data_IF_259450793067
#
_entry.id   IF_259450793067
#
_cell.length_a   1.000
_cell.length_b   1.000
_cell.length_c   1.000
_cell.angle_alpha   90.00
_cell.angle_beta   90.00
_cell.angle_gamma   90.00
#
_symmetry.space_group_name_H-M   'P 1'
#
loop_
_entity.id
_entity.type
_entity.pdbx_description
1 polymer ?
#
# COMPACT_ATOMS: atom_id res chain seq x y z
N UNK A 1 31.44 31.35 41.97
CA UNK A 1 30.08 30.72 42.02
C UNK A 1 29.94 31.11 40.43
N UNK A 2 30.89 31.01 39.58
CA UNK A 2 30.46 31.18 37.84
C UNK A 2 30.45 30.26 36.86
N UNK A 3 31.27 28.83 37.32
CA UNK A 3 31.55 27.75 36.60
C UNK A 3 30.29 26.35 36.66
N UNK A 4 29.41 26.52 37.38
CA UNK A 4 28.12 25.17 37.25
C UNK A 4 27.20 25.79 36.27
N UNK A 5 26.90 27.47 36.35
CA UNK A 5 25.93 28.21 35.56
C UNK A 5 26.06 27.88 34.20
N UNK A 6 27.05 27.99 33.32
CA UNK A 6 27.47 27.88 32.61
C UNK A 6 27.22 26.31 31.76
N UNK A 7 27.35 25.10 32.56
CA UNK A 7 27.09 24.13 32.51
C UNK A 7 25.82 23.94 31.87
N UNK A 8 24.87 24.56 33.22
CA UNK A 8 23.59 24.26 33.03
C UNK A 8 22.96 24.72 31.70
N UNK A 9 23.31 25.98 31.21
CA UNK A 9 23.15 26.90 29.77
C UNK A 9 23.19 25.49 28.56
N UNK A 10 24.30 24.77 28.83
CA UNK A 10 24.40 24.01 27.51
C UNK A 10 23.49 23.02 27.40
N UNK A 11 22.93 22.19 28.40
CA UNK A 11 22.34 21.03 28.89
C UNK A 11 20.92 21.86 28.26
N UNK A 12 20.63 22.32 28.87
CA UNK A 12 18.99 22.84 28.47
C UNK A 12 19.43 23.18 26.72
N UNK A 13 20.06 24.08 25.82
CA UNK A 13 20.16 23.80 24.37
C UNK A 13 20.48 22.75 24.33
N UNK A 14 20.67 21.70 24.98
CA UNK A 14 21.08 20.34 23.76
C UNK A 14 19.61 19.41 23.90
N UNK A 15 18.71 20.09 25.01
CA UNK A 15 17.64 18.92 25.39
C UNK A 15 16.57 19.96 24.18
N UNK A 16 16.54 21.22 23.57
CA UNK A 16 15.85 22.03 22.86
C UNK A 16 15.90 21.87 21.33
N UNK A 17 16.80 21.44 20.90
CA UNK A 17 16.90 20.60 20.04
C UNK A 17 17.06 18.93 19.52
N UNK A 18 15.85 18.11 20.52
CA UNK A 18 15.90 16.91 20.14
C UNK A 18 14.42 17.29 20.20
N UNK A 19 13.59 18.11 20.23
CA UNK A 19 12.25 18.13 20.11
C UNK A 19 11.84 19.41 18.99
N UNK A 20 12.86 19.23 17.86
CA UNK A 20 12.12 18.77 16.57
C UNK A 20 11.49 18.39 15.94
N UNK A 21 9.95 18.10 16.26
CA UNK A 21 9.00 17.55 15.83
C UNK A 21 9.02 17.76 14.26
N UNK A 22 9.97 16.78 13.69
CA UNK A 22 9.32 16.50 12.17
C UNK A 22 7.95 15.52 12.45
N UNK A 23 7.09 16.41 11.98
CA UNK A 23 5.99 16.02 11.59
C UNK A 23 6.06 14.96 10.64
N UNK A 24 5.78 13.53 11.46
CA UNK A 24 5.86 12.26 10.36
C UNK A 24 5.41 12.04 8.99
N UNK A 25 5.53 11.72 8.14
CA UNK A 25 4.96 11.99 6.96
C UNK A 25 4.10 11.20 6.69
N UNK A 26 3.15 10.89 6.28
CA UNK A 26 1.86 9.93 6.22
C UNK A 26 2.58 8.50 5.53
N UNK A 27 2.50 7.48 6.21
CA UNK A 27 3.52 6.29 4.96
C UNK A 27 2.43 5.27 5.15
N UNK A 28 2.09 4.65 3.91
CA UNK A 28 1.05 3.92 3.42
C UNK A 28 0.65 2.45 4.01
N UNK A 29 1.77 2.21 4.71
CA UNK A 29 1.87 1.23 5.49
C UNK A 29 0.67 1.36 6.90
N UNK A 30 0.39 2.61 7.44
CA UNK A 30 -0.70 3.18 8.31
C UNK A 30 -1.77 2.46 8.03
N UNK A 31 -2.25 2.37 6.80
CA UNK A 31 -3.55 2.00 6.46
C UNK A 31 -3.67 -0.06 6.64
N UNK A 32 -2.62 -0.24 6.13
CA UNK A 32 -2.73 -2.12 7.32
C UNK A 32 -2.80 -1.73 8.08
N UNK A 33 -2.03 -1.06 9.42
CA UNK A 33 -1.69 -1.08 10.24
C UNK A 33 -3.29 -0.48 11.10
N UNK A 34 -3.69 0.16 10.63
CA UNK A 34 -5.11 0.59 11.23
C UNK A 34 -6.12 0.17 10.71
N UNK A 35 -6.21 -0.33 10.07
CA UNK A 35 -7.54 -1.00 8.74
C UNK A 35 -7.34 -2.52 8.68
N UNK A 36 -6.61 -3.06 8.74
CA UNK A 36 -6.36 -4.35 8.49
C UNK A 36 -5.95 -5.33 9.47
N UNK A 37 -5.05 -5.11 10.42
CA UNK A 37 -4.40 -5.67 11.34
C UNK A 37 -5.10 -5.92 12.38
N UNK A 38 -6.20 -5.22 13.53
CA UNK A 38 -7.25 -5.75 14.15
C UNK A 38 -7.91 -6.65 13.56
N UNK A 39 -8.15 -6.45 12.42
CA UNK A 39 -9.65 -7.38 11.65
C UNK A 39 -8.86 -8.57 11.29
N UNK A 40 -7.69 -8.71 11.00
CA UNK A 40 -6.99 -10.45 10.67
C UNK A 40 -6.80 -10.66 11.79
N UNK A 41 -6.43 -10.05 12.75
CA UNK A 41 -5.81 -10.97 14.27
C UNK A 41 -6.94 -11.61 15.07
N UNK A 42 -8.38 -10.84 14.79
CA UNK A 42 -9.49 -11.19 15.64
C UNK A 42 -9.83 -12.80 15.08
N UNK A 43 -9.62 -13.10 13.26
CA UNK A 43 -10.06 -14.47 12.83
C UNK A 43 -8.77 -15.11 12.94
N UNK A 44 -7.54 -15.14 13.44
CA UNK A 44 -6.38 -15.51 13.95
C UNK A 44 -5.34 -15.34 13.06
N UNK A 45 -5.33 -14.16 12.08
CA UNK A 45 -4.40 -14.13 10.75
C UNK A 45 -3.79 -12.59 10.84
N UNK A 46 -2.53 -12.85 10.75
CA UNK A 46 -1.52 -11.86 10.20
C UNK A 46 -0.97 -11.10 8.51
N UNK A 47 -2.43 -10.30 8.50
CA UNK A 47 -2.25 -9.95 6.57
C UNK A 47 -1.09 -9.42 5.92
N UNK A 48 0.29 -9.30 7.07
CA UNK A 48 1.57 -8.96 6.56
C UNK A 48 2.16 -10.06 6.13
N UNK A 49 1.98 -11.23 6.85
CA UNK A 49 2.45 -12.76 6.61
C UNK A 49 1.41 -13.35 5.68
N UNK A 50 0.53 -13.16 5.58
CA UNK A 50 -0.06 -13.43 4.04
C UNK A 50 0.53 -12.93 2.68
N UNK A 51 0.27 -11.74 2.57
CA UNK A 51 1.07 -10.17 1.53
C UNK A 51 2.50 -11.39 1.63
N UNK A 52 3.24 -11.48 2.36
CA UNK A 52 4.78 -11.90 2.24
C UNK A 52 4.37 -13.45 1.70
N UNK A 53 4.05 -14.13 1.66
CA UNK A 53 3.89 -15.39 1.77
C UNK A 53 2.92 -15.24 -0.14
N UNK A 54 2.29 -14.38 -0.03
CA UNK A 54 1.57 -14.85 -1.17
C UNK A 54 2.39 -13.77 -2.14
N UNK A 55 3.66 -12.68 -2.08
CA UNK A 55 4.42 -12.11 -2.97
C UNK A 55 5.83 -13.65 -2.72
N UNK A 56 5.87 -14.30 -1.97
CA UNK A 56 6.39 -15.57 -2.17
C UNK A 56 6.32 -16.70 -3.44
N UNK A 57 4.99 -16.85 -3.77
CA UNK A 57 4.69 -17.88 -4.28
C UNK A 57 4.66 -16.95 -5.32
N UNK A 58 4.13 -15.75 -5.92
CA UNK A 58 4.14 -15.16 -7.08
C UNK A 58 5.64 -14.89 -7.77
N UNK A 59 6.90 -14.67 -6.86
CA UNK A 59 8.46 -14.81 -7.39
C UNK A 59 8.69 -16.40 -7.93
N UNK A 60 8.11 -17.51 -7.30
CA UNK A 60 8.20 -18.89 -6.85
C UNK A 60 7.78 -19.02 -8.23
N UNK A 61 6.65 -18.62 -8.93
CA UNK A 61 5.62 -18.94 -10.19
C UNK A 61 6.69 -17.98 -11.50
N UNK A 62 7.56 -16.89 -11.52
CA UNK A 62 8.19 -16.66 -12.17
C UNK A 62 7.39 -15.12 -12.65
N UNK A 63 5.96 -15.15 -11.53
CA UNK A 63 4.92 -14.04 -12.35
C UNK A 63 5.97 -12.30 -11.47
N UNK A 64 6.39 -12.84 -10.52
CA UNK A 64 7.79 -11.52 -9.90
C UNK A 64 8.78 -11.44 -10.26
N UNK A 65 9.18 -10.82 -10.63
CA UNK A 65 11.26 -10.76 -10.36
C UNK A 65 11.54 -10.80 -9.42
N UNK A 66 11.48 -10.43 -8.23
CA UNK A 66 11.63 -10.14 -7.00
C UNK A 66 10.70 -9.39 -6.57
N UNK A 67 11.32 -9.06 -4.78
CA UNK A 67 9.67 -8.60 -3.86
C UNK A 67 10.30 -7.00 -3.61
N UNK A 68 10.81 -6.59 -4.98
CA UNK A 68 10.67 -4.86 -5.35
C UNK A 68 9.40 -4.26 -5.67
N UNK A 69 8.97 -3.54 -5.22
CA UNK A 69 7.99 -2.74 -6.33
C UNK A 69 7.81 -2.47 -7.52
N UNK A 70 8.82 -2.47 -7.79
CA UNK A 70 9.09 -2.23 -9.66
C UNK A 70 8.80 -2.93 -10.32
N UNK A 71 9.19 -4.88 -9.54
CA UNK A 71 8.64 -5.53 -9.87
C UNK A 71 7.16 -5.79 -10.41
N UNK A 72 6.24 -5.56 -9.07
CA UNK A 72 5.11 -5.78 -9.29
C UNK A 72 4.29 -4.27 -10.75
N UNK A 73 5.02 -3.11 -10.82
CA UNK A 73 4.88 -1.99 -12.04
C UNK A 73 5.22 -2.94 -13.32
N UNK A 74 6.34 -3.46 -13.42
CA UNK A 74 6.67 -4.43 -14.60
C UNK A 74 5.43 -5.34 -14.95
N UNK A 75 4.95 -6.53 -14.19
CA UNK A 75 3.79 -7.27 -14.38
C UNK A 75 2.40 -6.38 -14.71
N UNK A 76 2.34 -5.26 -13.61
CA UNK A 76 0.95 -4.36 -14.24
C UNK A 76 0.99 -3.99 -15.70
N UNK A 77 2.32 -3.52 -16.36
CA UNK A 77 2.70 -3.01 -17.46
C UNK A 77 2.35 -3.76 -18.70
N UNK A 78 2.54 -5.58 -18.62
CA UNK A 78 2.59 -6.81 -19.07
C UNK A 78 0.81 -6.82 -19.05
N UNK A 79 0.47 -6.65 -18.03
CA UNK A 79 -1.30 -6.56 -17.96
C UNK A 79 -1.87 -5.48 -19.02
N UNK A 80 -1.22 -4.61 -18.88
CA UNK A 80 -1.78 -3.37 -19.87
C UNK A 80 -1.50 -3.81 -21.31
N UNK A 81 -0.35 -4.17 -21.85
CA UNK A 81 0.60 -3.81 -23.62
C UNK A 81 -0.16 -5.39 -23.77
N UNK A 82 -0.10 -6.41 -22.85
CA UNK A 82 -0.56 -7.35 -24.03
C UNK A 82 -1.95 -8.34 -23.23
N UNK A 83 -2.79 -8.36 -24.32
CA UNK A 83 -4.04 -8.73 -24.22
C UNK A 83 -4.42 -10.16 -23.27
N UNK A 84 -3.14 -11.20 -24.26
CA UNK A 84 -3.26 -12.24 -23.93
C UNK A 84 -2.46 -12.65 -22.67
N UNK A 85 -1.78 -11.61 -22.10
CA UNK A 85 -0.94 -12.02 -20.49
C UNK A 85 -2.09 -12.65 -19.61
N UNK A 86 -1.66 -13.91 -18.57
CA UNK A 86 -2.33 -14.29 -17.91
C UNK A 86 -1.75 -14.64 -16.78
N UNK A 87 -2.01 -14.16 -15.69
CA UNK A 87 -0.82 -14.42 -14.33
C UNK A 87 -1.32 -16.42 -14.50
N UNK A 88 -0.08 -17.37 -14.00
CA UNK A 88 -0.51 -18.47 -13.84
C UNK A 88 0.25 -18.28 -12.69
N UNK A 89 -0.60 -17.90 -11.73
CA UNK A 89 -0.53 -18.27 -10.50
C UNK A 89 -1.78 -18.63 -9.50
N UNK A 90 -2.28 -19.10 -8.45
CA UNK A 90 -3.33 -18.96 -7.31
C UNK A 90 -3.53 -17.61 -7.40
N UNK A 91 -4.85 -17.00 -7.26
CA UNK A 91 -4.97 -16.02 -7.11
C UNK A 91 -4.81 -15.35 -5.73
N UNK A 92 -4.92 -13.97 -5.65
CA UNK A 92 -5.00 -13.68 -3.96
C UNK A 92 -6.44 -13.40 -3.31
N UNK A 93 -7.26 -14.22 -3.88
CA UNK A 93 -8.42 -14.38 -3.44
C UNK A 93 -8.29 -15.85 -2.71
N UNK A 94 -8.11 -16.84 -3.51
CA UNK A 94 -7.55 -18.13 -3.22
C UNK A 94 -6.50 -18.33 -2.03
N UNK A 95 -5.68 -17.20 -2.13
CA UNK A 95 -4.44 -17.80 -1.01
C UNK A 95 -5.12 -16.62 0.49
N UNK A 96 -6.05 -15.63 -0.17
CA UNK A 96 -6.09 -14.71 1.07
C UNK A 96 -7.81 -15.46 1.95
N UNK A 97 -7.65 -15.47 3.49
CA UNK A 97 -8.47 -16.19 4.53
C UNK A 97 -10.54 -14.87 4.37
N UNK A 98 -10.04 -13.55 3.63
CA UNK A 98 -10.68 -12.80 3.45
C UNK A 98 -11.84 -13.41 2.84
N UNK A 99 -12.11 -14.39 1.87
CA UNK A 99 -13.41 -14.96 1.40
C UNK A 99 -14.52 -15.47 2.38
N UNK A 100 -13.58 -15.66 3.71
CA UNK A 100 -14.92 -15.97 5.06
C UNK A 100 -15.31 -14.99 5.83
N UNK A 101 -14.78 -14.35 5.46
CA UNK A 101 -15.29 -12.62 6.31
C UNK A 101 -16.32 -12.32 6.01
N UNK A 102 -17.14 -11.69 7.10
CA UNK A 102 -18.78 -11.51 6.76
C UNK A 102 -18.64 -10.02 5.91
N UNK A 103 -19.75 -9.64 5.27
CA UNK A 103 -19.86 -8.65 4.19
C UNK A 103 -19.62 -7.18 5.14
N UNK A 104 -19.75 -7.30 6.04
CA UNK A 104 -20.10 -6.09 7.18
C UNK A 104 -18.85 -5.78 7.31
N UNK A 105 -17.73 -6.88 7.49
CA UNK A 105 -16.60 -6.40 7.74
C UNK A 105 -15.57 -5.38 6.44
N UNK A 106 -15.99 -6.52 5.49
CA UNK A 106 -15.63 -5.55 3.84
C UNK A 106 -16.34 -4.35 4.38
N UNK A 107 -17.45 -3.89 4.25
CA UNK A 107 -17.46 -2.39 4.42
C UNK A 107 -16.74 -1.55 5.17
N UNK A 108 -16.31 -1.98 6.69
CA UNK A 108 -15.84 -1.50 8.03
C UNK A 108 -14.32 -1.39 7.54
N UNK A 109 -13.60 -2.18 6.65
CA UNK A 109 -12.21 -2.67 5.79
C UNK A 109 -12.23 -0.73 5.27
N UNK A 110 -13.54 -0.79 3.88
CA UNK A 110 -13.54 0.16 2.94
C UNK A 110 -13.77 1.22 3.64
N UNK A 111 -14.74 1.74 4.44
CA UNK A 111 -14.81 2.91 5.40
C UNK A 111 -13.23 3.36 6.01
N UNK A 112 -12.48 2.42 6.81
CA UNK A 112 -11.14 2.65 7.18
C UNK A 112 -10.43 3.20 6.18
N UNK A 113 -10.61 2.65 5.00
CA UNK A 113 -9.04 2.87 4.41
C UNK A 113 -9.40 4.28 3.70
N UNK A 114 -10.87 4.48 3.16
CA UNK A 114 -11.27 5.58 3.19
C UNK A 114 -10.78 6.71 3.98
N UNK A 115 -11.31 7.26 5.26
CA UNK A 115 -10.95 7.50 6.51
C UNK A 115 -9.26 7.55 6.41
N UNK A 116 -8.30 7.13 6.44
CA UNK A 116 -7.31 7.02 6.21
C UNK A 116 -6.55 8.06 5.02
N UNK A 117 -7.12 7.66 4.06
CA UNK A 117 -7.13 8.45 2.75
C UNK A 117 -7.18 9.85 3.08
N UNK A 118 -7.87 10.30 3.25
CA UNK A 118 -8.84 11.48 3.77
C UNK A 118 -7.80 12.14 4.87
N UNK A 119 -7.31 11.45 5.90
CA UNK A 119 -6.73 11.77 6.71
C UNK A 119 -5.09 11.93 5.87
N UNK A 120 -4.55 10.85 5.41
CA UNK A 120 -2.98 11.44 4.33
C UNK A 120 -2.89 13.03 3.39
N UNK A 121 -3.98 12.90 2.47
CA UNK A 121 -4.51 14.16 1.86
C UNK A 121 -4.27 15.03 3.14
N UNK A 122 -4.74 15.43 3.98
CA UNK A 122 -5.07 16.47 4.50
C UNK A 122 -2.98 16.66 5.41
N UNK A 123 -2.78 15.66 5.32
CA UNK A 123 -1.51 15.88 6.06
C UNK A 123 0.06 16.01 4.88
N UNK A 124 -0.46 15.70 3.64
CA UNK A 124 0.61 15.54 2.34
C UNK A 124 -0.22 15.67 0.98
N UNK A 125 -0.05 16.74 0.31
CA UNK A 125 -0.62 17.06 -1.04
C UNK A 125 -0.08 16.38 -1.82
N UNK A 126 0.95 15.70 -1.97
CA UNK A 126 1.21 14.31 -2.81
C UNK A 126 -0.23 13.48 -2.67
N UNK A 127 -0.61 12.94 -1.84
CA UNK A 127 -1.59 11.96 -1.59
C UNK A 127 -2.85 12.33 -2.31
N UNK A 128 -3.19 14.01 -2.12
CA UNK A 128 -4.40 14.45 -3.19
C UNK A 128 -3.96 14.18 -4.42
N UNK A 129 -2.76 14.31 -5.38
CA UNK A 129 -2.09 14.38 -6.37
C UNK A 129 -2.90 12.70 -6.55
N UNK A 130 -2.28 11.57 -5.92
CA UNK A 130 -2.17 10.24 -6.14
C UNK A 130 -3.68 9.76 -5.24
N UNK A 131 -4.50 9.86 -4.90
CA UNK A 131 -5.36 9.55 -4.39
C UNK A 131 -6.73 10.16 -5.58
N UNK A 132 -6.75 11.23 -5.77
CA UNK A 132 -8.17 12.22 -6.41
C UNK A 132 -7.71 12.05 -7.55
N UNK A 133 -6.39 11.69 -8.49
CA UNK A 133 -6.71 11.12 -9.62
C UNK A 133 -6.98 9.53 -10.17
N UNK A 134 -6.66 8.49 -8.74
CA UNK A 134 -7.10 7.02 -9.20
C UNK A 134 -8.61 7.47 -8.87
N UNK A 135 -9.53 8.06 -8.32
CA UNK A 135 -10.74 8.36 -7.96
C UNK A 135 -10.89 8.98 -9.14
N UNK A 136 -10.62 9.78 -10.41
CA UNK A 136 -11.10 10.47 -11.32
C UNK A 136 -11.64 9.25 -12.63
N UNK A 137 -12.91 10.00 -13.01
CA UNK A 137 -13.37 8.77 -14.03
C UNK A 137 -12.50 7.97 -15.23
N UNK A 138 -11.88 9.03 -15.76
CA UNK A 138 -10.80 9.23 -16.53
C UNK A 138 -10.11 8.08 -16.25
N UNK A 139 -9.18 7.90 -15.10
CA UNK A 139 -7.95 7.23 -15.03
C UNK A 139 -9.07 6.17 -14.32
N UNK A 140 -9.96 5.88 -13.52
CA UNK A 140 -11.03 4.25 -13.59
C UNK A 140 -10.71 3.61 -14.97
N UNK A 141 -11.14 4.51 -15.96
CA UNK A 141 -11.30 4.01 -16.76
C UNK A 141 -10.36 3.44 -18.04
N UNK A 142 -9.36 3.75 -17.50
CA UNK A 142 -7.51 3.95 -18.35
C UNK A 142 -6.78 3.22 -17.43
N UNK A 143 -6.46 1.38 -17.63
CA UNK A 143 -5.59 0.94 -17.07
C UNK A 143 -4.13 1.94 -17.39
N UNK A 144 -3.84 2.31 -18.18
CA UNK A 144 -2.91 3.02 -18.76
C UNK A 144 -2.65 3.79 -17.57
N UNK A 145 -3.42 5.09 -17.57
CA UNK A 145 -3.56 6.45 -17.40
C UNK A 145 -3.02 5.81 -15.36
N UNK A 146 -3.76 4.57 -14.61
CA UNK A 146 -3.38 3.90 -13.66
C UNK A 146 -2.45 4.07 -13.30
N UNK A 147 -1.53 3.50 -14.18
CA UNK A 147 0.08 3.17 -14.48
C UNK A 147 0.80 3.83 -14.14
N UNK A 148 0.70 5.08 -15.08
CA UNK A 148 1.07 6.54 -15.54
C UNK A 148 1.24 7.41 -13.64
N UNK A 149 -0.07 7.44 -12.88
CA UNK A 149 -0.45 8.25 -11.96
C UNK A 149 0.83 7.62 -11.02
N UNK A 150 0.92 6.15 -10.91
CA UNK A 150 1.45 5.48 -9.97
C UNK A 150 2.94 5.65 -10.17
N UNK A 151 3.42 5.67 -11.87
CA UNK A 151 5.02 5.75 -11.69
C UNK A 151 5.37 7.82 -11.50
N UNK A 152 4.15 8.95 -11.32
CA UNK A 152 4.65 10.16 -11.34
C UNK A 152 4.50 10.50 -10.15
N UNK A 153 3.89 9.48 -9.09
CA UNK A 153 3.42 9.51 -7.79
C UNK A 153 4.01 9.03 -6.26
N UNK A 154 4.34 7.78 -6.99
CA UNK A 154 5.20 6.91 -6.05
C UNK A 154 6.61 6.66 -6.19
N UNK A 155 6.68 6.91 -4.53
CA UNK A 155 8.74 7.10 -4.41
C UNK A 155 8.48 4.93 -4.52
N UNK A 156 10.05 4.93 -4.21
CA UNK A 156 10.54 3.56 -4.13
C UNK A 156 9.84 2.99 -2.80
N UNK A 157 10.08 3.80 -1.82
CA UNK A 157 9.33 3.53 -0.20
C UNK A 157 7.95 3.32 -0.25
N UNK A 158 7.40 4.23 -0.75
CA UNK A 158 5.48 3.44 -1.68
C UNK A 158 5.50 2.40 -1.97
N UNK A 159 6.11 2.03 -3.33
CA UNK A 159 6.17 1.01 -3.85
C UNK A 159 6.53 -0.29 -3.27
N UNK A 160 7.09 0.04 -2.40
CA UNK A 160 7.21 -1.74 -1.54
C UNK A 160 6.26 -1.70 -0.37
N UNK A 161 5.42 -0.92 0.17
CA UNK A 161 5.11 -0.49 1.38
C UNK A 161 4.04 -1.93 1.20
N UNK A 162 3.42 -2.96 2.11
CA UNK A 162 2.27 -3.46 2.14
C UNK A 162 1.27 -3.31 1.72
N UNK A 163 0.81 -1.74 1.37
CA UNK A 163 -0.84 -1.75 1.29
C UNK A 163 -0.41 -1.20 -0.46
N UNK A 164 0.53 -1.01 -0.87
CA UNK A 164 0.48 -0.59 -2.20
C UNK A 164 0.80 -2.56 -2.99
N UNK A 165 1.35 -3.41 -2.00
CA UNK A 165 1.53 -4.45 -2.34
C UNK A 165 0.20 -5.47 -2.72
N UNK A 166 -0.79 -5.41 -1.41
CA UNK A 166 -1.73 -5.84 -1.62
C UNK A 166 -3.04 -5.33 -2.43
N UNK A 167 -2.80 -3.90 -2.96
CA UNK A 167 -3.48 -3.02 -4.03
C UNK A 167 -3.25 -3.81 -5.52
N UNK A 168 -1.68 -4.35 -5.45
CA UNK A 168 -1.38 -4.78 -6.91
C UNK A 168 -1.69 -5.96 -7.09
N UNK A 169 -1.87 -7.21 -5.42
CA UNK A 169 -2.45 -8.15 -5.82
C UNK A 169 -4.14 -8.18 -6.50
N UNK A 170 -4.88 -7.19 -5.93
CA UNK A 170 -6.54 -7.14 -6.28
C UNK A 170 -6.60 -6.45 -8.03
N UNK A 171 -5.27 -6.18 -8.14
CA UNK A 171 -5.36 -5.90 -9.58
C UNK A 171 -5.06 -6.99 -10.53
N UNK A 172 -4.43 -7.98 -9.87
CA UNK A 172 -3.34 -9.57 -10.62
C UNK A 172 -4.68 -10.10 -10.67
N UNK A 173 -5.89 -10.21 -9.10
CA UNK A 173 -6.91 -10.87 -9.69
C UNK A 173 -8.13 -10.53 -11.03
N UNK A 174 -8.37 -9.33 -10.95
CA UNK A 174 -8.83 -8.79 -11.95
C UNK A 174 -8.57 -9.39 -12.66
N UNK A 175 -7.05 -9.87 -13.59
CA UNK A 175 -6.59 -10.12 -14.62
C UNK A 175 -7.23 -11.25 -15.06
N UNK A 176 -7.64 -12.01 -14.12
CA UNK A 176 -7.86 -13.69 -14.95
C UNK A 176 -9.73 -13.50 -14.87
N UNK A 177 -10.00 -13.12 -13.63
CA UNK A 177 -11.69 -12.97 -13.81
C UNK A 177 -12.25 -12.04 -14.52
N UNK A 178 -11.23 -11.39 -15.68
CA UNK A 178 -11.98 -10.26 -16.68
C UNK A 178 -12.23 -11.42 -18.02
N UNK A 179 -11.58 -12.61 -18.28
CA UNK A 179 -12.11 -13.95 -19.20
C UNK A 179 -12.40 -14.33 -19.13
N UNK A 180 -12.63 -15.21 -17.66
CA UNK A 180 -13.94 -15.94 -17.43
C UNK A 180 -15.26 -16.03 -17.90
N UNK A 181 -15.62 -14.70 -18.06
CA UNK A 181 -16.73 -13.91 -18.71
C UNK A 181 -16.95 -13.59 -19.78
N UNK A 182 -15.97 -14.17 -20.70
CA UNK A 182 -16.09 -14.44 -22.58
C UNK A 182 -16.30 -15.83 -22.59
#
# INVERSE_FOLDING_TARGET
MNLMKNKFLYIISFILLITSCNKQSFQLDAIIQECYDSIYQQEGFDIKTIINEYEKLLISDGVLRDGNGKSYLEVYKKVISDKDFRIKSETFQEYDPWHKIDKQIAVTLFECERRMIELAKKEDSKWINLFDKFEAPETMESPEMMYQVMQENLSEEDLNSYYFKLKMFNIFDMVNAKWASQ
#
